data_IF_959928360832
#
_entry.id   IF_959928360832
#
_cell.length_a   1.000
_cell.length_b   1.000
_cell.length_c   1.000
_cell.angle_alpha   90.00
_cell.angle_beta   90.00
_cell.angle_gamma   90.00
#
_symmetry.space_group_name_H-M   'P 1'
#
loop_
_entity.id
_entity.type
_entity.pdbx_description
1 polymer ?
#
# COMPACT_ATOMS: atom_id res chain seq x y z
N UNK A 1 -32.72 11.47 23.10
CA UNK A 1 -31.39 10.44 23.46
C UNK A 1 -30.91 10.70 22.11
N UNK A 2 -29.71 11.44 22.14
CA UNK A 2 -28.82 12.21 20.81
C UNK A 2 -27.55 10.99 20.81
N UNK A 3 -27.54 9.98 20.60
CA UNK A 3 -26.01 9.53 19.21
C UNK A 3 -26.14 8.54 17.85
N UNK A 4 -26.05 9.82 17.28
CA UNK A 4 -26.19 9.26 15.67
C UNK A 4 -24.82 8.07 15.50
N UNK A 5 -25.50 7.33 15.04
CA UNK A 5 -24.40 6.27 14.38
C UNK A 5 -23.83 6.96 13.59
N UNK A 6 -22.50 6.96 13.54
CA UNK A 6 -21.52 7.12 12.40
C UNK A 6 -21.40 7.28 11.30
N UNK A 7 -21.41 7.97 10.06
CA UNK A 7 -21.67 8.16 9.10
C UNK A 7 -21.11 7.13 8.23
N UNK A 8 -21.59 6.30 7.62
CA UNK A 8 -20.98 5.54 6.88
C UNK A 8 -21.11 6.69 4.91
N UNK A 9 -20.33 7.50 4.82
CA UNK A 9 -20.38 8.36 3.52
C UNK A 9 -19.72 7.04 2.90
N UNK A 10 -19.79 7.45 1.48
CA UNK A 10 -18.78 6.78 0.65
C UNK A 10 -18.04 7.63 0.24
N UNK A 11 -17.12 7.63 0.99
CA UNK A 11 -16.32 8.66 1.31
C UNK A 11 -14.99 8.76 0.45
N UNK A 12 -14.50 9.48 -0.40
CA UNK A 12 -13.18 9.81 -0.78
C UNK A 12 -12.40 8.83 -0.19
N UNK A 13 -11.90 8.22 -1.46
CA UNK A 13 -10.85 7.44 -0.94
C UNK A 13 -9.30 8.03 -0.05
N UNK A 14 -9.25 7.61 1.28
CA UNK A 14 -8.57 7.88 2.08
C UNK A 14 -6.84 7.76 1.52
N UNK A 15 -6.64 7.51 0.53
CA UNK A 15 -5.36 7.39 -0.13
C UNK A 15 -5.55 7.44 -1.76
N UNK A 16 -4.36 7.99 -1.98
CA UNK A 16 -4.29 8.25 -3.51
C UNK A 16 -4.14 7.03 -4.44
N UNK A 17 -4.40 7.21 -5.78
CA UNK A 17 -4.30 5.54 -6.46
C UNK A 17 -2.77 4.98 -6.70
N UNK A 18 -2.13 5.80 -6.18
CA UNK A 18 -0.38 4.61 -6.34
C UNK A 18 -0.49 4.63 -4.45
N UNK A 19 -0.68 5.18 -3.56
CA UNK A 19 -0.96 4.32 -2.37
C UNK A 19 -1.67 3.20 -2.29
N UNK A 20 -3.04 3.33 -3.30
CA UNK A 20 -4.24 2.21 -3.52
C UNK A 20 -3.53 0.46 -3.74
N UNK A 21 -2.70 1.25 -5.00
CA UNK A 21 -2.12 0.30 -5.45
C UNK A 21 -1.22 -0.50 -4.85
N UNK A 22 -0.18 0.21 -3.48
CA UNK A 22 0.64 -0.75 -2.68
C UNK A 22 -0.66 -1.11 -1.94
N UNK A 23 -1.46 -0.58 -1.40
CA UNK A 23 -2.16 -1.49 -0.58
C UNK A 23 -3.19 -3.13 -0.70
N UNK A 24 -3.36 -2.81 -2.40
CA UNK A 24 -4.10 -3.77 -3.19
C UNK A 24 -2.83 -5.21 -3.64
N UNK A 25 -1.43 -4.59 -3.54
CA UNK A 25 -0.42 -5.21 -3.22
C UNK A 25 0.18 -5.96 -2.15
N UNK A 26 -0.21 -5.54 -1.08
CA UNK A 26 -0.42 -6.26 0.39
C UNK A 26 -1.02 -7.21 0.58
N UNK A 27 -2.26 -6.53 0.02
CA UNK A 27 -3.32 -7.52 0.38
C UNK A 27 -3.34 -9.27 -0.43
N UNK A 28 -2.48 -9.03 -1.86
CA UNK A 28 -2.93 -10.00 -2.78
C UNK A 28 -1.71 -10.32 -2.37
N UNK A 29 -0.27 -10.28 -2.04
CA UNK A 29 0.66 -10.72 -1.30
C UNK A 29 0.51 -11.62 -0.53
N UNK A 30 -0.67 -11.28 0.31
CA UNK A 30 -1.03 -11.74 2.13
C UNK A 30 -1.46 -12.96 1.69
N UNK A 31 -2.72 -13.05 0.41
CA UNK A 31 -3.71 -13.74 0.01
C UNK A 31 -3.06 -14.93 -0.86
N UNK A 32 -1.65 -14.49 -1.71
CA UNK A 32 -1.07 -15.81 -2.33
C UNK A 32 -0.28 -16.54 -1.34
N UNK A 33 0.62 -15.40 -1.00
CA UNK A 33 1.80 -16.31 0.32
C UNK A 33 1.34 -16.51 1.35
N UNK A 34 -0.07 -16.58 1.98
CA UNK A 34 0.20 -16.53 3.06
C UNK A 34 0.95 -15.30 4.17
N UNK A 35 1.16 -14.88 3.90
CA UNK A 35 2.77 -14.01 4.84
C UNK A 35 2.48 -12.14 4.23
N UNK A 36 2.75 -11.66 4.43
CA UNK A 36 2.87 -10.26 4.45
C UNK A 36 4.24 -10.16 3.38
N UNK A 37 4.28 -8.99 2.40
CA UNK A 37 5.93 -8.69 1.83
C UNK A 37 6.23 -8.26 2.24
N UNK A 38 7.98 -7.96 1.96
CA UNK A 38 8.61 -7.42 2.31
C UNK A 38 8.59 -6.02 1.47
N UNK A 39 9.70 -5.03 2.34
CA UNK A 39 10.10 -4.22 1.15
C UNK A 39 11.05 -4.31 0.11
N UNK A 40 11.23 -5.52 0.18
CA UNK A 40 11.85 -6.27 -1.29
C UNK A 40 11.19 -6.27 -1.93
N UNK A 41 9.96 -7.11 -1.84
CA UNK A 41 8.89 -7.61 -2.48
C UNK A 41 8.19 -6.53 -3.30
N UNK A 42 7.89 -5.29 -2.93
CA UNK A 42 7.53 -4.50 -3.15
C UNK A 42 8.37 -3.74 -4.48
N UNK A 43 9.17 -3.28 -3.86
CA UNK A 43 10.62 -3.17 -5.02
C UNK A 43 10.84 -3.46 -5.98
N UNK A 44 10.67 -5.16 -5.64
CA UNK A 44 10.62 -5.85 -7.59
C UNK A 44 8.96 -5.64 -8.27
N UNK A 45 8.45 -5.94 -7.15
CA UNK A 45 7.03 -5.50 -8.19
C UNK A 45 6.93 -4.00 -8.86
N UNK A 46 7.09 -2.78 -8.03
CA UNK A 46 6.31 -2.01 -8.29
C UNK A 46 7.69 -1.53 -9.31
N UNK A 47 8.81 -1.96 -9.82
CA UNK A 47 10.34 -1.54 -10.08
C UNK A 47 10.88 0.06 -9.70
N UNK A 48 10.52 0.13 -8.26
CA UNK A 48 11.11 1.53 -7.11
C UNK A 48 12.57 0.97 -6.61
N UNK A 49 13.28 2.00 -6.28
CA UNK A 49 14.26 1.91 -5.76
C UNK A 49 13.90 1.67 -3.98
N UNK A 50 14.57 1.15 -3.26
CA UNK A 50 14.82 0.60 -1.58
C UNK A 50 14.30 1.75 -1.16
N UNK A 51 14.71 3.37 -0.94
CA UNK A 51 14.43 4.37 -0.18
C UNK A 51 12.72 4.65 -0.61
N UNK A 52 12.32 4.26 -1.59
CA UNK A 52 11.19 4.55 -2.72
C UNK A 52 10.21 4.00 -2.08
N UNK A 53 10.16 2.71 -1.80
CA UNK A 53 9.24 1.76 -1.05
C UNK A 53 9.20 2.01 0.10
N UNK A 54 10.41 2.41 0.66
CA UNK A 54 10.46 2.97 2.71
C UNK A 54 9.37 4.49 2.49
N UNK A 55 9.84 5.22 2.30
CA UNK A 55 9.02 6.68 2.12
C UNK A 55 7.54 6.45 2.18
N UNK A 56 7.01 5.11 1.06
CA UNK A 56 5.73 4.61 0.70
C UNK A 56 5.45 4.27 2.29
N UNK A 57 5.97 2.98 2.53
CA UNK A 57 5.64 2.32 3.48
C UNK A 57 5.53 3.26 5.29
N UNK A 58 5.90 4.36 5.35
CA UNK A 58 6.25 5.37 6.35
C UNK A 58 5.26 6.23 6.36
N UNK A 59 4.73 6.49 4.87
CA UNK A 59 3.86 7.62 4.66
C UNK A 59 2.00 6.60 4.91
N UNK A 60 1.96 5.43 4.47
CA UNK A 60 0.76 4.39 4.54
C UNK A 60 0.85 4.25 5.60
N UNK A 61 1.62 3.75 6.66
CA UNK A 61 1.97 4.09 8.51
C UNK A 61 1.23 5.15 8.72
N UNK A 62 2.10 6.29 8.73
CA UNK A 62 1.48 7.77 9.35
C UNK A 62 0.34 8.09 8.67
N UNK A 63 -0.32 7.68 7.78
CA UNK A 63 -2.20 8.03 7.68
C UNK A 63 -2.62 6.98 8.23
N UNK A 64 -2.63 5.90 9.13
CA UNK A 64 -3.01 4.86 9.80
C UNK A 64 -3.99 3.91 9.20
N UNK A 65 -3.06 3.36 7.34
CA UNK A 65 -3.61 2.49 6.13
C UNK A 65 -3.48 1.33 6.75
N UNK A 66 -1.78 1.45 6.95
CA UNK A 66 -1.01 -0.12 7.39
C UNK A 66 -0.73 0.29 9.15
N UNK A 67 -0.46 -1.02 9.69
CA UNK A 67 0.95 -1.18 11.00
C UNK A 67 1.55 -1.46 9.72
N UNK A 68 2.98 -1.21 11.18
CA UNK A 68 4.13 -2.35 10.77
C UNK A 68 5.35 -2.16 11.71
N UNK A 69 5.82 -3.09 12.35
CA UNK A 69 6.70 -3.39 13.50
C UNK A 69 8.32 -3.05 13.07
N UNK A 70 8.83 -1.67 13.50
CA UNK A 70 9.92 -1.24 12.79
C UNK A 70 11.39 -2.54 13.32
N UNK A 71 12.05 -2.15 12.38
CA UNK A 71 13.18 -3.30 12.61
C UNK A 71 12.57 -4.73 12.23
N UNK A 72 11.22 -5.22 11.84
CA UNK A 72 11.05 -6.44 11.60
C UNK A 72 10.52 -6.98 10.00
N UNK A 73 11.34 -7.23 9.35
CA UNK A 73 10.78 -7.52 8.03
C UNK A 73 9.37 -8.43 8.05
N UNK A 74 8.63 -8.12 6.77
CA UNK A 74 7.32 -8.63 6.70
C UNK A 74 6.48 -8.46 7.99
N UNK A 75 6.46 -7.52 8.91
CA UNK A 75 5.09 -7.45 10.06
C UNK A 75 4.12 -6.31 9.07
N UNK A 76 3.87 -6.20 8.05
CA UNK A 76 2.95 -5.28 7.63
C UNK A 76 1.54 -5.82 7.60
N UNK A 77 0.76 -5.41 8.62
CA UNK A 77 -0.73 -5.56 8.56
C UNK A 77 -1.66 -3.81 8.01
N UNK A 78 -2.46 -4.98 6.99
CA UNK A 78 -3.29 -3.79 6.33
C UNK A 78 -4.52 -3.56 7.43
N UNK A 79 -4.65 -1.94 7.58
CA UNK A 79 -6.04 -1.89 8.24
C UNK A 79 -7.16 -1.06 7.68
N UNK A 80 -7.07 -1.48 6.31
CA UNK A 80 -8.27 -0.32 5.33
C UNK A 80 -8.73 -2.13 5.11
N UNK A 81 -10.32 -1.95 4.89
CA UNK A 81 -11.12 -3.20 4.16
C UNK A 81 -10.90 -3.55 2.95
N UNK A 82 -10.64 -4.47 2.31
CA UNK A 82 -10.35 -4.88 0.89
C UNK A 82 -11.23 -4.56 0.05
N UNK A 83 -12.56 -4.72 0.60
CA UNK A 83 -13.50 -4.03 -0.53
C UNK A 83 -13.53 -2.34 -0.97
N UNK A 84 -12.59 -1.96 -0.50
CA UNK A 84 -12.52 -0.58 -0.84
C UNK A 84 -10.96 0.30 -1.41
N UNK A 85 -10.35 -1.48 -1.49
CA UNK A 85 -8.95 -1.14 -2.30
C UNK A 85 -9.21 -1.21 -3.84
N UNK A 86 -8.78 -0.45 -4.68
CA UNK A 86 -8.38 -0.45 -6.11
C UNK A 86 -7.90 -2.33 -6.80
N UNK A 87 -8.33 -2.04 -7.78
CA UNK A 87 -7.93 -3.66 -8.78
C UNK A 87 -6.25 -3.26 -8.77
N UNK A 88 -5.72 -3.76 -8.59
CA UNK A 88 -4.38 -3.86 -8.34
C UNK A 88 -4.06 -4.17 -10.12
N UNK A 89 -3.25 -2.91 -10.55
CA UNK A 89 -2.52 -3.10 -11.76
C UNK A 89 -1.73 -3.38 -12.07
N UNK A 90 -1.48 -3.66 -13.35
CA UNK A 90 0.10 -4.13 -13.53
C UNK A 90 1.06 -3.27 -13.41
N UNK A 91 1.95 -3.41 -13.42
CA UNK A 91 3.65 -1.92 -13.45
C UNK A 91 2.96 -1.77 -15.13
N UNK A 92 3.09 -0.52 -15.78
CA UNK A 92 3.46 -0.54 -16.81
C UNK A 92 5.11 0.19 -16.83
N UNK A 93 5.98 -0.75 -17.08
CA UNK A 93 7.13 0.43 -17.21
C UNK A 93 6.79 1.70 -17.69
N UNK A 94 6.81 2.69 -17.00
CA UNK A 94 7.11 3.74 -17.19
C UNK A 94 8.22 3.92 -17.63
N UNK A 95 8.95 3.86 -19.22
CA UNK A 95 10.37 3.71 -19.80
C UNK A 95 10.86 5.52 -18.84
N UNK A 96 11.83 4.98 -17.69
CA UNK A 96 12.40 5.94 -17.04
C UNK A 96 13.60 6.79 -17.86
N UNK A 97 12.78 7.60 -19.11
CA UNK A 97 13.77 8.46 -19.87
C UNK A 97 14.97 9.11 -18.87
N UNK A 98 15.59 8.07 -18.27
CA UNK A 98 16.55 9.34 -17.27
C UNK A 98 17.80 8.64 -18.67
N UNK A 99 17.84 9.76 -19.72
CA UNK A 99 18.74 9.62 -20.99
C UNK A 99 20.02 10.39 -19.70
N UNK A 100 20.88 9.41 -19.23
CA UNK A 100 22.31 10.20 -18.58
C UNK A 100 23.07 10.23 -20.00
N UNK A 101 23.22 11.48 -20.28
CA UNK A 101 24.34 12.00 -21.15
C UNK A 101 25.15 12.95 -20.22
#
# INVERSE_FOLDING_TARGET
>A
MNQLVDGQSPDRPRFTQKQGQYLAFIWTYGLLNSRSPAERDMQRFFGVTAPSVHQMVLTLERRGLIRRQPGLARSIELLVKPASLPRLQPIQPVESSVHRY
#
